data_IF_651279692953
#
_entry.id   IF_651279692953
#
_cell.length_a   1.000
_cell.length_b   1.000
_cell.length_c   1.000
_cell.angle_alpha   90.00
_cell.angle_beta   90.00
_cell.angle_gamma   90.00
#
_symmetry.space_group_name_H-M   'P 1'
#
loop_
_entity.id
_entity.type
_entity.pdbx_description
1 polymer ?
#
# COMPACT_ATOMS: atom_id res chain seq x y z
N UNK A 1 -70.99 20.65 75.20
CA UNK A 1 -70.85 20.05 73.82
C UNK A 1 -69.31 20.03 72.99
N UNK A 2 -69.03 18.85 73.82
CA UNK A 2 -68.39 17.45 73.12
C UNK A 2 -67.54 17.81 71.74
N UNK A 3 -66.09 17.27 71.31
CA UNK A 3 -65.69 16.16 72.15
C UNK A 3 -64.11 16.16 71.06
N UNK A 4 -62.83 15.66 71.63
CA UNK A 4 -62.50 14.79 72.21
C UNK A 4 -62.21 13.80 70.64
N UNK A 5 -60.85 14.38 69.69
CA UNK A 5 -60.03 12.80 69.46
C UNK A 5 -58.80 12.95 69.19
N UNK A 6 -58.11 11.90 69.42
CA UNK A 6 -56.64 11.81 68.57
C UNK A 6 -56.52 11.23 67.63
N UNK A 7 -55.41 10.52 66.75
CA UNK A 7 -55.15 9.71 66.01
C UNK A 7 -54.79 10.65 64.75
N UNK A 8 -53.68 10.04 63.80
CA UNK A 8 -52.76 8.54 63.66
C UNK A 8 -51.43 8.92 63.06
N UNK A 9 -50.47 8.20 63.59
CA UNK A 9 -49.18 8.23 62.58
C UNK A 9 -49.49 7.50 61.17
N UNK A 10 -48.46 8.34 60.46
CA UNK A 10 -48.97 7.45 59.03
C UNK A 10 -47.12 7.39 59.09
N UNK A 11 -46.77 5.81 58.56
CA UNK A 11 -45.25 5.94 58.09
C UNK A 11 -45.50 5.91 56.87
N UNK A 12 -45.08 6.67 55.78
CA UNK A 12 -45.01 7.18 54.23
C UNK A 12 -43.26 6.21 53.86
N UNK A 13 -43.42 5.25 53.19
CA UNK A 13 -42.34 4.51 53.33
C UNK A 13 -42.11 5.19 51.78
N UNK A 14 -41.08 6.05 51.88
CA UNK A 14 -40.27 6.86 50.34
C UNK A 14 -39.75 5.49 49.70
N UNK A 15 -40.11 4.61 48.95
CA UNK A 15 -39.41 4.19 47.60
C UNK A 15 -38.81 4.57 46.73
N UNK A 16 -37.08 5.24 46.86
CA UNK A 16 -36.69 5.52 45.87
C UNK A 16 -36.33 4.64 45.09
N UNK A 17 -36.94 5.63 43.69
CA UNK A 17 -37.16 4.72 42.42
C UNK A 17 -35.64 5.40 41.58
N UNK A 18 -34.62 4.71 41.86
CA UNK A 18 -33.29 4.55 41.27
C UNK A 18 -33.63 4.50 39.64
N UNK A 19 -34.00 5.39 38.81
CA UNK A 19 -33.91 5.54 37.49
C UNK A 19 -32.07 5.05 36.68
N UNK A 20 -32.14 3.72 37.20
CA UNK A 20 -30.43 3.29 36.08
C UNK A 20 -31.45 3.53 34.67
N UNK A 21 -30.34 5.32 34.50
CA UNK A 21 -30.23 5.30 32.98
C UNK A 21 -29.38 4.43 32.16
N UNK A 22 -29.91 3.56 30.70
CA UNK A 22 -28.79 3.20 30.64
C UNK A 22 -28.03 3.87 29.73
N UNK A 23 -26.24 3.52 30.82
CA UNK A 23 -25.45 4.04 30.52
C UNK A 23 -24.61 3.52 29.00
N UNK A 24 -23.91 4.12 28.32
CA UNK A 24 -23.90 3.90 27.06
C UNK A 24 -22.76 2.74 27.34
N UNK A 25 -23.07 1.66 26.68
CA UNK A 25 -22.34 0.73 26.13
C UNK A 25 -21.34 0.80 25.28
N UNK A 26 -20.08 1.56 25.32
CA UNK A 26 -19.12 1.99 24.59
C UNK A 26 -17.73 1.75 25.42
N UNK A 27 -17.42 0.85 25.94
CA UNK A 27 -15.98 0.39 26.54
C UNK A 27 -15.50 -1.09 26.19
N UNK A 28 -14.46 -1.15 25.93
CA UNK A 28 -13.89 -2.26 24.49
C UNK A 28 -13.87 -3.61 26.20
N UNK A 29 -14.48 -4.45 25.56
CA UNK A 29 -13.99 -5.58 26.06
C UNK A 29 -12.67 -6.33 25.69
N UNK A 30 -11.75 -5.69 26.71
CA UNK A 30 -10.82 -6.96 27.17
C UNK A 30 -11.53 -8.10 26.99
N UNK A 31 -10.80 -9.01 26.38
CA UNK A 31 -11.01 -10.38 25.99
C UNK A 31 -12.83 -11.14 25.32
N UNK A 32 -13.52 -9.70 24.62
CA UNK A 32 -14.07 -10.21 24.01
C UNK A 32 -13.76 -10.35 22.19
N UNK A 33 -14.48 -11.07 21.55
CA UNK A 33 -13.81 -11.87 19.94
C UNK A 33 -13.99 -9.74 19.52
N UNK A 34 -13.13 -9.66 18.45
CA UNK A 34 -13.05 -8.42 17.58
C UNK A 34 -13.67 -8.70 16.26
N UNK A 35 -14.35 -8.29 15.47
CA UNK A 35 -14.94 -8.33 14.27
C UNK A 35 -14.25 -7.00 12.98
N UNK A 36 -13.22 -7.56 12.38
CA UNK A 36 -12.84 -6.72 11.41
C UNK A 36 -13.51 -6.81 10.10
N UNK A 37 -13.75 -5.71 9.81
CA UNK A 37 -14.00 -5.90 8.35
C UNK A 37 -13.62 -5.16 6.89
N UNK A 38 -13.69 -5.62 5.82
CA UNK A 38 -12.60 -4.96 4.99
C UNK A 38 -12.90 -4.86 3.84
N UNK A 39 -12.89 -4.09 2.98
CA UNK A 39 -13.57 -3.29 1.60
C UNK A 39 -12.46 -3.32 0.74
N UNK A 40 -12.17 -4.28 0.08
CA UNK A 40 -11.86 -4.64 -1.30
C UNK A 40 -12.05 -3.81 -2.76
N UNK A 41 -11.29 -3.02 -3.82
CA UNK A 41 -11.85 -2.27 -4.87
C UNK A 41 -11.89 -3.34 -6.14
N UNK A 42 -11.14 -4.29 -5.69
CA UNK A 42 -11.16 -5.31 -6.85
C UNK A 42 -11.55 -6.64 -6.38
N UNK A 43 -11.65 -7.67 -7.35
CA UNK A 43 -12.09 -9.09 -6.83
C UNK A 43 -10.80 -9.66 -6.24
N UNK A 44 -10.67 -10.46 -5.27
CA UNK A 44 -9.60 -11.29 -5.10
C UNK A 44 -9.09 -12.25 -6.19
N UNK A 45 -9.65 -12.56 -6.95
CA UNK A 45 -9.19 -13.44 -7.60
C UNK A 45 -8.01 -12.41 -8.91
N UNK A 46 -8.24 -10.51 -8.76
CA UNK A 46 -7.51 -9.98 -9.40
C UNK A 46 -5.87 -10.48 -9.39
N UNK A 47 -5.30 -11.48 -8.30
CA UNK A 47 -3.59 -11.74 -7.81
C UNK A 47 -3.26 -10.82 -7.61
N UNK A 48 -3.09 -9.75 -7.83
CA UNK A 48 -2.50 -8.59 -6.89
C UNK A 48 -3.28 -7.53 -6.08
N UNK A 49 -3.50 -6.79 -5.71
CA UNK A 49 -3.65 -5.87 -4.89
C UNK A 49 -5.08 -6.49 -4.06
N UNK A 50 -6.06 -6.74 -4.51
CA UNK A 50 -7.24 -7.24 -3.27
C UNK A 50 -6.75 -8.70 -2.85
N UNK A 51 -6.17 -9.95 -4.02
CA UNK A 51 -5.82 -10.95 -2.91
C UNK A 51 -4.82 -10.97 -2.59
N UNK A 52 -3.63 -10.04 -2.57
CA UNK A 52 -2.78 -9.71 -0.97
C UNK A 52 -3.83 -9.14 -0.09
N UNK A 53 -4.26 -7.86 -0.05
CA UNK A 53 -5.06 -7.82 1.34
C UNK A 53 -5.89 -9.02 1.81
N UNK A 54 -6.83 -9.79 0.77
CA UNK A 54 -7.21 -11.21 1.28
C UNK A 54 -6.30 -11.98 2.02
N UNK A 55 -4.86 -12.42 1.38
CA UNK A 55 -3.85 -13.56 1.79
C UNK A 55 -3.50 -12.61 2.76
N UNK A 56 -3.79 -11.55 3.38
CA UNK A 56 -3.57 -10.62 4.74
C UNK A 56 -4.54 -10.45 5.36
N UNK A 57 -5.44 -10.48 5.14
CA UNK A 57 -6.95 -11.22 6.15
C UNK A 57 -6.97 -12.34 6.85
N UNK A 58 -6.55 -13.28 5.89
CA UNK A 58 -6.63 -14.80 6.04
C UNK A 58 -5.15 -15.05 7.19
N UNK A 59 -3.97 -14.11 7.27
CA UNK A 59 -3.08 -14.77 7.86
C UNK A 59 -3.21 -13.68 8.90
N UNK A 60 -3.87 -12.73 9.22
CA UNK A 60 -4.18 -12.46 10.56
C UNK A 60 -5.67 -12.64 11.53
N UNK A 61 -6.45 -13.40 10.44
CA UNK A 61 -7.13 -14.33 11.02
C UNK A 61 -7.00 -15.95 11.77
N UNK A 62 -5.90 -16.47 11.39
CA UNK A 62 -5.05 -17.60 11.80
C UNK A 62 -4.45 -17.09 13.10
N UNK A 63 -3.55 -15.98 12.72
CA UNK A 63 -2.72 -15.73 14.27
C UNK A 63 -3.59 -14.90 15.28
N UNK A 64 -4.53 -14.55 15.07
CA UNK A 64 -5.27 -13.86 15.88
C UNK A 64 -6.61 -14.57 16.44
N UNK A 65 -6.56 -15.47 17.60
CA UNK A 65 -7.82 -16.40 17.44
C UNK A 65 -9.25 -15.86 17.74
N UNK A 66 -8.49 -14.82 18.17
CA UNK A 66 -10.24 -13.46 18.31
C UNK A 66 -10.65 -12.66 17.74
N UNK A 67 -10.20 -12.98 16.11
CA UNK A 67 -10.55 -12.08 15.36
C UNK A 67 -11.47 -12.74 14.61
N UNK A 68 -13.00 -12.31 14.64
CA UNK A 68 -13.52 -12.58 13.36
C UNK A 68 -13.67 -11.66 11.84
N UNK A 69 -13.36 -12.19 10.89
CA UNK A 69 -13.21 -11.44 9.73
C UNK A 69 -14.87 -11.37 8.97
N UNK A 70 -15.06 -10.09 8.10
CA UNK A 70 -15.72 -10.39 6.72
C UNK A 70 -14.94 -9.21 5.23
N UNK A 71 -15.36 -9.30 4.53
CA UNK A 71 -14.76 -8.43 3.31
C UNK A 71 -16.05 -8.42 2.68
N UNK A 72 -15.74 -7.18 1.49
CA UNK A 72 -16.68 -7.00 0.72
C UNK A 72 -15.61 -6.26 -0.64
N UNK A 73 -15.43 -6.85 -1.87
CA UNK A 73 -14.86 -7.40 -2.82
C UNK A 73 -15.15 -6.50 -4.14
N UNK A 74 -14.74 -5.91 -5.16
CA UNK A 74 -15.31 -5.64 -6.22
C UNK A 74 -16.15 -4.00 -5.91
N UNK A 75 -16.08 -3.14 -4.80
CA UNK A 75 -16.72 -1.90 -4.51
C UNK A 75 -15.49 -0.61 -5.19
N UNK A 76 -16.13 -0.33 -6.85
CA UNK A 76 -15.62 1.22 -7.31
C UNK A 76 -15.51 1.77 -6.08
N UNK A 77 -14.19 2.72 -6.25
CA UNK A 77 -13.97 4.03 -5.86
C UNK A 77 -15.13 5.30 -6.28
N UNK A 78 -15.59 5.91 -5.50
CA UNK A 78 -16.89 6.41 -4.74
C UNK A 78 -17.50 5.84 -4.57
N UNK A 79 -17.84 4.58 -4.50
CA UNK A 79 -19.05 4.12 -3.88
C UNK A 79 -19.08 2.91 -2.76
N UNK A 80 -18.17 3.40 -1.86
CA UNK A 80 -17.69 2.85 -0.54
C UNK A 80 -18.77 2.98 0.90
N UNK A 81 -19.85 4.48 0.46
CA UNK A 81 -20.55 4.65 1.52
C UNK A 81 -21.46 3.97 1.84
N UNK A 82 -22.15 3.15 1.11
CA UNK A 82 -23.45 2.07 1.15
C UNK A 82 -22.94 0.37 2.10
N UNK A 83 -21.45 0.31 1.43
CA UNK A 83 -20.75 -0.53 1.92
C UNK A 83 -20.22 -0.38 3.42
N UNK A 84 -19.46 0.66 3.46
CA UNK A 84 -19.60 1.28 4.88
C UNK A 84 -20.66 1.00 5.80
N UNK A 85 -21.67 1.86 5.56
CA UNK A 85 -22.47 1.77 6.46
C UNK A 85 -23.85 0.34 6.89
N UNK A 86 -23.52 -0.46 5.75
CA UNK A 86 -23.82 -2.06 5.62
C UNK A 86 -23.07 -2.72 6.73
N UNK A 87 -21.62 -2.67 6.54
CA UNK A 87 -20.59 -3.16 7.30
C UNK A 87 -20.96 -2.95 8.72
N UNK A 88 -20.80 -1.84 9.22
CA UNK A 88 -21.40 -0.56 10.13
C UNK A 88 -22.59 -1.88 11.15
N UNK A 89 -23.76 -1.83 10.54
CA UNK A 89 -25.27 -2.56 10.54
C UNK A 89 -24.41 -3.87 10.66
N UNK A 90 -23.93 -4.54 10.38
CA UNK A 90 -23.45 -5.67 10.89
C UNK A 90 -22.43 -5.94 11.54
N UNK A 91 -22.42 -4.77 12.57
CA UNK A 91 -21.41 -4.99 14.02
C UNK A 91 -20.08 -4.79 13.98
N UNK A 92 -19.02 -4.47 12.56
CA UNK A 92 -17.99 -4.40 12.54
C UNK A 92 -17.73 -3.59 13.28
N UNK A 93 -15.90 -3.98 14.10
CA UNK A 93 -15.89 -2.94 15.07
C UNK A 93 -14.76 -1.96 14.74
N UNK A 94 -13.75 -2.65 13.38
CA UNK A 94 -13.07 -2.07 12.80
C UNK A 94 -13.56 -2.20 10.99
N UNK A 95 -13.38 -1.40 10.41
CA UNK A 95 -13.45 -1.27 8.91
C UNK A 95 -12.08 -0.67 8.50
N UNK A 96 -11.25 -1.62 7.31
CA UNK A 96 -10.59 -1.38 6.18
C UNK A 96 -10.82 -1.07 5.15
N UNK A 97 -10.50 0.08 4.73
CA UNK A 97 -10.95 0.53 2.87
C UNK A 97 -9.23 0.31 2.26
N UNK A 98 -9.86 -0.61 1.37
CA UNK A 98 -8.15 -0.81 1.06
C UNK A 98 -7.83 -0.22 -0.45
N UNK A 99 -8.08 0.58 -0.78
CA UNK A 99 -7.83 1.65 -1.86
C UNK A 99 -7.96 3.03 -1.55
N UNK A 100 -7.02 3.58 -2.19
CA UNK A 100 -6.47 5.63 -2.41
C UNK A 100 -8.65 6.23 -2.41
N UNK A 101 -9.09 6.16 -3.82
CA UNK A 101 -10.24 6.46 -3.98
C UNK A 101 -11.42 6.24 -2.68
N UNK A 102 -10.95 5.35 -1.64
CA UNK A 102 -12.21 5.09 -0.53
C UNK A 102 -11.96 6.24 0.74
N UNK A 103 -10.66 7.25 0.40
CA UNK A 103 -10.24 8.27 1.69
C UNK A 103 -11.62 8.90 1.89
N UNK A 104 -11.86 9.80 1.36
CA UNK A 104 -13.27 10.82 1.51
C UNK A 104 -14.38 10.43 1.76
N UNK A 105 -15.12 9.02 1.59
CA UNK A 105 -16.27 8.27 1.89
C UNK A 105 -15.76 7.68 3.46
N UNK A 106 -14.24 7.16 3.49
CA UNK A 106 -13.94 6.61 4.81
C UNK A 106 -13.79 7.53 6.10
N UNK A 107 -13.58 8.83 5.56
CA UNK A 107 -13.17 10.15 6.53
C UNK A 107 -14.89 10.39 6.97
N UNK A 108 -15.87 10.53 5.91
CA UNK A 108 -17.24 10.63 6.31
C UNK A 108 -18.04 9.67 7.42
N UNK A 109 -17.61 9.13 7.06
CA UNK A 109 -17.83 7.39 7.65
C UNK A 109 -17.03 7.05 9.11
N UNK A 110 -16.34 8.03 9.44
CA UNK A 110 -15.58 8.07 10.54
C UNK A 110 -16.39 9.25 11.37
N UNK A 111 -16.45 10.23 10.57
CA UNK A 111 -17.56 11.09 11.73
C UNK A 111 -19.13 10.93 11.68
N UNK A 112 -19.79 9.93 11.70
CA UNK A 112 -20.74 9.65 10.99
C UNK A 112 -20.62 8.03 11.92
N UNK A 113 -19.51 7.13 12.44
CA UNK A 113 -19.72 6.81 13.02
C UNK A 113 -18.63 6.96 14.24
N UNK A 114 -18.47 7.52 15.07
CA UNK A 114 -17.73 7.84 16.28
C UNK A 114 -17.22 6.75 16.56
N UNK A 115 -17.86 5.79 17.15
CA UNK A 115 -17.43 4.14 17.87
C UNK A 115 -16.54 3.02 17.35
N UNK A 116 -16.95 3.75 15.43
CA UNK A 116 -16.36 2.34 14.85
C UNK A 116 -15.04 2.90 14.69
N UNK A 117 -13.69 2.48 14.36
CA UNK A 117 -12.42 2.11 13.90
C UNK A 117 -12.39 2.08 12.23
N UNK A 118 -11.61 3.25 11.87
CA UNK A 118 -11.33 3.20 10.74
C UNK A 118 -9.94 3.09 10.40
N UNK A 119 -9.64 2.11 9.40
CA UNK A 119 -8.24 2.25 8.78
C UNK A 119 -8.17 1.88 7.29
N UNK A 120 -7.52 3.13 6.54
CA UNK A 120 -7.41 3.51 5.49
C UNK A 120 -6.28 3.32 4.52
N UNK A 121 -6.30 2.78 3.73
CA UNK A 121 -5.16 2.63 2.81
C UNK A 121 -4.40 3.53 2.09
N UNK A 122 -2.84 4.01 2.01
CA UNK A 122 -2.91 4.54 0.75
C UNK A 122 -3.06 6.94 0.90
N UNK A 123 -3.89 6.67 1.66
CA UNK A 123 -4.62 7.91 1.58
C UNK A 123 -3.83 8.71 2.99
N UNK A 124 -3.94 9.79 3.43
CA UNK A 124 -3.42 10.95 3.95
C UNK A 124 -4.58 11.59 5.01
N UNK A 125 -5.73 11.52 5.15
CA UNK A 125 -6.61 12.14 5.99
C UNK A 125 -6.96 11.44 7.42
N UNK A 126 -6.73 12.19 8.73
CA UNK A 126 -6.74 10.76 9.75
C UNK A 126 -7.79 11.54 9.95
N UNK A 127 -8.16 10.93 11.29
CA UNK A 127 -8.97 11.28 12.01
C UNK A 127 -9.53 10.61 13.86
N UNK A 128 -10.00 11.45 14.56
CA UNK A 128 -9.88 10.66 16.18
C UNK A 128 -9.59 8.95 15.79
N UNK A 129 -10.78 8.43 14.99
CA UNK A 129 -11.51 7.07 15.18
C UNK A 129 -11.13 6.76 13.47
N UNK A 130 -10.20 6.94 12.96
CA UNK A 130 -9.56 6.68 11.76
C UNK A 130 -8.09 7.30 11.43
N UNK A 131 -7.25 5.97 11.26
CA UNK A 131 -5.98 6.15 10.90
C UNK A 131 -5.59 5.84 9.42
N UNK A 132 -4.66 6.26 8.72
CA UNK A 132 -3.91 5.52 7.71
C UNK A 132 -3.16 4.83 8.05
N UNK A 133 -2.73 3.71 6.67
CA UNK A 133 -1.45 2.78 6.39
C UNK A 133 -1.40 2.41 4.97
N UNK A 134 0.07 2.05 5.09
CA UNK A 134 0.77 1.68 3.89
C UNK A 134 1.72 0.83 4.06
N UNK A 135 1.85 -0.29 3.13
CA UNK A 135 3.27 -0.98 3.15
C UNK A 135 3.75 -0.46 1.55
N UNK A 136 4.77 0.26 1.62
CA UNK A 136 5.04 1.21 0.31
C UNK A 136 6.53 0.89 -0.17
N UNK A 137 6.30 0.60 -1.98
CA UNK A 137 7.12 -0.31 -2.30
C UNK A 137 8.51 0.63 -3.25
N UNK A 138 8.61 1.84 -3.15
CA UNK A 138 9.32 2.73 -3.49
C UNK A 138 10.93 2.09 -3.45
N UNK A 139 11.25 1.84 -2.19
CA UNK A 139 12.50 1.23 -2.14
C UNK A 139 12.82 -0.37 -3.12
N UNK A 140 11.74 -1.05 -3.24
CA UNK A 140 11.76 -2.01 -4.20
C UNK A 140 11.88 -1.80 -5.68
N UNK A 141 11.09 -0.48 -5.63
CA UNK A 141 11.00 -0.32 -7.62
C UNK A 141 12.19 0.14 -7.63
N UNK A 142 13.26 0.98 -7.09
CA UNK A 142 14.39 1.27 -6.89
C UNK A 142 15.23 0.24 -7.24
N UNK A 143 15.46 -0.71 -6.38
CA UNK A 143 16.08 -1.99 -7.13
C UNK A 143 15.74 -2.82 -7.92
N UNK A 144 14.41 -2.83 -8.63
CA UNK A 144 13.73 -3.39 -9.58
C UNK A 144 14.41 -2.22 -11.06
N UNK A 145 14.37 -1.37 -10.60
CA UNK A 145 14.81 -0.12 -11.70
C UNK A 145 16.60 -0.48 -12.43
N UNK A 146 17.04 -0.17 -11.12
CA UNK A 146 18.59 -0.95 -11.31
C UNK A 146 18.80 -2.28 -11.94
N UNK A 147 17.63 -3.10 -11.74
CA UNK A 147 17.99 -4.87 -12.06
C UNK A 147 17.49 -5.09 -13.86
N UNK A 148 16.51 -3.87 -13.83
CA UNK A 148 16.07 -3.49 -15.19
C UNK A 148 16.93 -3.26 -16.09
N UNK A 149 17.56 -1.69 -15.70
CA UNK A 149 18.98 -1.24 -16.37
C UNK A 149 19.79 -1.66 -16.95
N UNK A 150 20.41 -2.98 -16.14
CA UNK A 150 21.53 -3.89 -15.82
C UNK A 150 21.23 -4.99 -17.18
N UNK A 151 19.98 -5.46 -17.47
CA UNK A 151 19.76 -6.46 -18.09
C UNK A 151 19.03 -5.94 -19.68
N UNK A 152 18.77 -4.74 -19.66
CA UNK A 152 18.24 -4.22 -20.82
C UNK A 152 19.60 -3.75 -21.39
N UNK A 153 19.52 -4.00 -23.40
CA UNK A 153 20.10 -3.77 -24.31
C UNK A 153 19.52 -2.37 -25.17
N UNK A 154 18.81 -1.95 -24.50
CA UNK A 154 18.15 -0.77 -25.36
C UNK A 154 18.26 0.34 -24.23
N UNK A 155 18.23 0.30 -23.33
CA UNK A 155 18.01 1.29 -22.35
C UNK A 155 16.30 1.66 -22.15
N UNK A 156 15.37 1.42 -22.94
CA UNK A 156 14.82 1.78 -22.91
C UNK A 156 13.61 0.63 -21.82
N UNK A 157 12.85 1.07 -20.85
CA UNK A 157 12.32 0.60 -20.11
C UNK A 157 10.72 0.52 -20.25
N UNK A 158 9.73 -0.08 -20.01
CA UNK A 158 8.15 0.08 -20.28
C UNK A 158 7.65 0.20 -19.00
N UNK A 159 6.52 1.04 -18.27
CA UNK A 159 5.92 1.53 -17.14
C UNK A 159 4.71 1.24 -17.63
N UNK A 160 3.77 0.31 -17.36
CA UNK A 160 2.13 0.26 -17.62
C UNK A 160 1.57 0.85 -16.04
N UNK A 161 1.34 2.11 -16.15
CA UNK A 161 0.57 2.91 -14.87
C UNK A 161 -1.05 2.62 -14.56
N UNK A 162 -1.60 2.34 -13.56
CA UNK A 162 -2.91 2.29 -13.49
C UNK A 162 -3.41 4.00 -13.51
N UNK A 163 -3.65 4.63 -12.33
CA UNK A 163 -3.65 5.94 -12.43
C UNK A 163 -2.61 6.89 -12.28
N UNK A 164 -3.06 8.54 -12.58
CA UNK A 164 -1.56 9.27 -12.13
C UNK A 164 -1.96 10.18 -11.14
N UNK A 165 -1.80 9.06 -9.67
CA UNK A 165 -1.89 9.61 -8.51
C UNK A 165 -0.73 9.18 -7.62
N UNK A 166 -0.16 10.15 -6.82
CA UNK A 166 0.88 10.07 -6.12
C UNK A 166 1.60 9.08 -5.85
N UNK A 167 1.06 7.77 -5.69
CA UNK A 167 1.74 6.52 -5.24
C UNK A 167 2.05 5.69 -6.66
N UNK A 168 1.49 5.94 -7.91
CA UNK A 168 2.03 5.45 -8.84
C UNK A 168 3.34 6.74 -9.68
N UNK A 169 3.09 7.68 -9.41
CA UNK A 169 4.12 8.69 -9.75
C UNK A 169 5.67 7.85 -8.86
N UNK A 170 5.11 8.33 -7.47
CA UNK A 170 6.23 7.47 -6.64
C UNK A 170 6.82 6.42 -7.09
N UNK A 171 6.35 5.52 -7.52
CA UNK A 171 7.05 4.19 -7.70
C UNK A 171 7.61 4.32 -8.55
N UNK A 172 6.93 4.75 -10.01
CA UNK A 172 7.79 4.93 -11.34
C UNK A 172 8.91 5.77 -11.29
N UNK A 173 8.75 7.18 -10.46
CA UNK A 173 10.15 7.67 -10.21
C UNK A 173 11.32 6.69 -9.33
N UNK A 174 10.91 5.88 -8.16
CA UNK A 174 11.60 5.18 -7.57
C UNK A 174 12.45 4.03 -8.84
N UNK A 175 11.53 4.13 -9.51
CA UNK A 175 11.96 2.89 -10.89
C UNK A 175 12.68 3.41 -11.55
N UNK A 176 12.70 5.01 -11.80
CA UNK A 176 13.01 5.76 -13.00
C UNK A 176 14.78 5.72 -12.11
N UNK A 177 15.06 6.66 -11.20
CA UNK A 177 16.10 6.70 -10.22
C UNK A 177 17.06 5.67 -10.29
N UNK A 178 16.44 4.29 -9.89
CA UNK A 178 17.00 2.96 -9.92
C UNK A 178 17.89 2.58 -11.33
N UNK A 179 16.77 2.81 -12.64
CA UNK A 179 17.54 1.90 -13.77
C UNK A 179 18.75 3.41 -14.26
N UNK A 180 18.48 4.94 -13.75
CA UNK A 180 19.16 5.78 -14.21
C UNK A 180 20.86 5.78 -13.51
N UNK A 181 20.52 5.30 -12.14
CA UNK A 181 21.87 4.83 -11.38
C UNK A 181 22.69 3.99 -11.70
N UNK A 182 22.70 3.23 -12.54
CA UNK A 182 22.91 2.04 -13.75
C UNK A 182 23.21 2.42 -14.53
N UNK A 183 22.43 3.35 -15.59
CA UNK A 183 22.73 3.58 -16.70
C UNK A 183 21.75 5.20 -16.98
N UNK A 184 23.11 6.04 -16.75
CA UNK A 184 22.48 7.42 -16.98
C UNK A 184 21.51 8.03 -18.03
N UNK A 185 21.46 7.15 -19.01
CA UNK A 185 20.57 7.37 -20.32
C UNK A 185 19.43 6.49 -20.52
N UNK A 186 18.86 5.76 -19.67
CA UNK A 186 17.72 5.19 -19.07
C UNK A 186 16.83 5.66 -19.49
N UNK A 187 15.53 5.13 -20.27
CA UNK A 187 14.25 5.90 -20.13
C UNK A 187 13.25 5.00 -19.56
N UNK A 188 12.28 5.55 -18.65
CA UNK A 188 11.28 4.72 -18.31
C UNK A 188 9.91 5.45 -19.42
N UNK A 189 9.39 4.27 -20.38
CA UNK A 189 7.93 4.91 -20.91
C UNK A 189 6.61 4.21 -20.61
N UNK A 190 5.85 5.22 -20.75
CA UNK A 190 4.50 5.29 -19.76
C UNK A 190 3.26 5.15 -20.70
N UNK A 191 2.30 4.05 -20.14
CA UNK A 191 0.96 4.03 -20.62
C UNK A 191 0.68 4.04 -19.47
N UNK A 192 -1.09 4.81 -19.37
CA UNK A 192 -2.23 4.75 -18.23
C UNK A 192 -3.05 3.60 -19.13
N UNK A 193 -3.38 3.25 -17.67
CA UNK A 193 -4.74 2.56 -18.38
C UNK A 193 -6.40 3.24 -17.75
N UNK A 194 -5.67 3.94 -16.40
CA UNK A 194 -6.86 4.84 -16.22
C UNK A 194 -7.95 3.95 -15.32
N UNK A 195 -7.29 2.33 -15.02
CA UNK A 195 -7.63 1.25 -14.18
C UNK A 195 -7.05 0.37 -13.27
N UNK A 196 -7.27 0.16 -12.04
CA UNK A 196 -6.76 -0.39 -11.24
C UNK A 196 -6.68 -2.35 -11.99
N UNK A 197 -7.49 -2.34 -12.24
CA UNK A 197 -7.84 -4.30 -12.62
C UNK A 197 -8.75 -3.59 -14.58
N UNK A 198 -7.74 -3.97 -15.14
CA UNK A 198 -8.31 -3.83 -16.88
C UNK A 198 -6.94 -5.06 -17.69
N UNK A 199 -7.01 -6.05 -17.95
CA UNK A 199 -6.48 -6.85 -18.19
C UNK A 199 -6.12 -6.38 -19.67
N UNK A 200 -7.25 -5.94 -20.30
CA UNK A 200 -6.91 -6.04 -21.79
C UNK A 200 -6.25 -4.93 -22.16
N UNK A 201 -6.47 -3.45 -21.50
CA UNK A 201 -5.86 -2.16 -21.66
C UNK A 201 -4.00 -2.79 -21.20
N UNK A 202 -4.25 -3.33 -19.95
CA UNK A 202 -2.84 -3.58 -19.32
C UNK A 202 -2.15 -4.44 -20.84
N UNK A 203 -2.67 -5.10 -21.10
CA UNK A 203 -1.94 -6.06 -22.56
C UNK A 203 -1.88 -4.94 -23.82
N UNK A 204 -2.80 -4.20 -24.01
CA UNK A 204 -2.55 -3.23 -25.19
C UNK A 204 -1.47 -2.84 -24.84
N UNK A 205 -1.21 -1.69 -23.71
CA UNK A 205 -0.37 -1.20 -22.96
C UNK A 205 0.84 -2.03 -23.35
N UNK A 206 1.54 -2.89 -22.52
CA UNK A 206 2.38 -3.83 -22.44
C UNK A 206 2.72 -3.97 -24.09
N UNK A 207 2.26 -4.32 -25.27
CA UNK A 207 2.19 -5.17 -26.65
C UNK A 207 3.23 -3.13 -27.01
N UNK A 208 2.33 -1.85 -26.70
CA UNK A 208 2.64 -1.05 -27.20
C UNK A 208 4.19 -0.55 -27.33
N UNK A 209 4.39 -0.64 -25.59
CA UNK A 209 5.82 -0.63 -24.91
C UNK A 209 6.70 -1.15 -25.66
N UNK A 210 6.29 -2.59 -25.95
CA UNK A 210 7.30 -3.43 -26.42
C UNK A 210 7.36 -3.11 -28.13
N UNK A 211 6.77 -2.72 -28.61
CA UNK A 211 6.66 -2.26 -30.16
C UNK A 211 7.36 -0.83 -30.38
N UNK A 212 7.53 0.09 -29.14
CA UNK A 212 7.75 0.98 -28.91
C UNK A 212 9.66 0.95 -28.59
N UNK A 213 9.98 -0.46 -28.28
CA UNK A 213 11.30 -0.62 -27.80
C UNK A 213 11.39 -1.10 -26.64
N UNK A 214 10.76 -1.04 -25.67
CA UNK A 214 10.70 -1.24 -24.28
C UNK A 214 11.23 -3.04 -24.20
N UNK A 215 12.16 -2.88 -23.77
CA UNK A 215 12.76 -3.86 -22.87
C UNK A 215 13.34 -4.94 -21.85
N UNK A 216 12.28 -3.99 -21.09
CA UNK A 216 11.59 -5.22 -19.82
C UNK A 216 10.46 -3.86 -19.24
N UNK A 217 9.82 -4.36 -18.72
CA UNK A 217 8.67 -4.56 -17.98
C UNK A 217 8.49 -4.23 -16.31
N UNK A 218 7.87 -2.87 -16.01
CA UNK A 218 7.11 -2.79 -15.11
C UNK A 218 5.66 -2.32 -14.43
N UNK A 219 5.23 -2.48 -13.75
CA UNK A 219 3.49 -1.91 -13.73
C UNK A 219 3.44 -1.46 -11.80
N UNK A 220 1.62 -0.95 -12.36
CA UNK A 220 1.14 -0.77 -11.21
C UNK A 220 -0.57 -1.26 -11.18
N UNK A 221 -0.61 -2.27 -12.47
CA UNK A 221 -1.63 -2.64 -12.53
C UNK A 221 -1.89 -3.74 -11.72
N UNK A 222 -3.03 -4.51 -10.97
CA UNK A 222 -3.10 -5.55 -10.24
C UNK A 222 -3.50 -6.93 -10.56
N UNK A 223 -2.97 -7.20 -11.93
CA UNK A 223 -3.32 -8.64 -12.60
C UNK A 223 -1.84 -8.69 -12.97
N UNK A 224 -1.89 -10.17 -13.58
CA UNK A 224 -0.62 -10.63 -14.23
C UNK A 224 -0.21 -10.65 -15.60
N UNK A 225 -1.34 -9.65 -15.96
CA UNK A 225 -1.46 -9.35 -17.25
C UNK A 225 -0.24 -8.76 -17.88
N UNK A 226 0.46 -8.06 -17.51
CA UNK A 226 2.16 -7.44 -17.91
C UNK A 226 2.79 -8.47 -17.65
N UNK A 227 3.27 -9.32 -17.38
CA UNK A 227 4.36 -10.48 -16.67
C UNK A 227 3.74 -11.29 -17.97
N UNK A 228 2.20 -11.82 -18.36
CA UNK A 228 2.32 -12.91 -19.09
C UNK A 228 2.41 -12.30 -20.81
N UNK A 229 2.24 -11.09 -20.97
CA UNK A 229 2.77 -10.49 -21.87
C UNK A 229 4.19 -10.22 -22.32
N UNK A 230 4.94 -9.93 -21.16
CA UNK A 230 6.12 -9.82 -21.71
C UNK A 230 6.86 -11.36 -21.74
N UNK A 231 6.21 -11.74 -20.85
CA UNK A 231 6.63 -13.41 -21.29
C UNK A 231 6.75 -14.10 -22.74
N UNK A 232 5.51 -13.73 -23.30
CA UNK A 232 4.79 -14.47 -24.48
C UNK A 232 5.73 -13.41 -25.49
N UNK A 233 6.48 -12.24 -25.15
CA UNK A 233 7.41 -11.57 -25.72
C UNK A 233 8.90 -11.74 -25.60
N UNK A 234 8.91 -12.78 -24.97
CA UNK A 234 9.88 -13.23 -24.52
C UNK A 234 11.14 -12.15 -23.75
N UNK A 235 10.34 -11.02 -23.17
CA UNK A 235 11.20 -9.84 -22.21
C UNK A 235 10.82 -9.68 -20.80
N UNK A 236 11.92 -9.45 -20.17
CA UNK A 236 11.61 -9.47 -18.99
C UNK A 236 10.91 -8.78 -18.08
N UNK A 237 10.40 -9.28 -16.94
CA UNK A 237 9.41 -8.27 -16.06
C UNK A 237 9.82 -8.23 -14.40
N UNK A 238 9.14 -7.70 -13.80
CA UNK A 238 8.48 -7.58 -12.39
C UNK A 238 7.16 -7.82 -11.60
N UNK A 239 7.63 -8.88 -10.68
CA UNK A 239 6.08 -9.05 -9.98
C UNK A 239 5.65 -8.01 -9.39
N UNK A 240 4.39 -7.57 -9.35
CA UNK A 240 4.20 -6.48 -8.50
C UNK A 240 2.71 -7.05 -7.62
N UNK A 241 2.87 -6.45 -6.14
CA UNK A 241 2.03 -7.27 -5.02
C UNK A 241 2.22 -8.55 -4.40
N UNK A 242 2.08 -9.44 -5.48
CA UNK A 242 2.09 -11.14 -5.19
C UNK A 242 3.10 -11.54 -5.75
N UNK A 243 3.72 -12.68 -5.37
CA UNK A 243 4.00 -14.34 -6.08
C UNK A 243 4.05 -14.07 -7.44
N UNK A 244 4.40 -13.46 -8.55
CA UNK A 244 4.07 -13.88 -9.85
C UNK A 244 4.99 -14.71 -10.74
N UNK A 245 5.80 -15.34 -9.73
CA UNK A 245 6.68 -16.22 -10.60
C UNK A 245 6.35 -17.59 -11.67
N UNK A 246 5.24 -17.83 -11.05
CA UNK A 246 4.27 -19.30 -11.64
C UNK A 246 4.00 -18.70 -12.87
N UNK A 247 3.98 -17.24 -13.46
CA UNK A 247 2.88 -17.21 -14.62
C UNK A 247 3.86 -16.46 -15.68
N UNK A 248 6.00 -16.59 -15.43
CA UNK A 248 6.44 -16.42 -16.31
C UNK A 248 7.55 -16.72 -15.73
N UNK A 249 7.97 -18.17 -15.06
CA UNK A 249 9.58 -18.39 -14.36
C UNK A 249 10.67 -17.98 -15.05
N UNK A 250 10.51 -18.02 -16.56
CA UNK A 250 11.56 -17.66 -17.20
C UNK A 250 12.03 -16.18 -17.02
N UNK A 251 11.02 -15.61 -17.06
CA UNK A 251 10.62 -13.52 -17.42
C UNK A 251 10.67 -12.71 -16.15
N UNK A 252 10.16 -13.09 -15.06
CA UNK A 252 10.17 -12.50 -14.26
C UNK A 252 11.35 -12.68 -12.78
N UNK A 253 12.23 -11.46 -13.28
CA UNK A 253 13.21 -10.97 -12.78
C UNK A 253 13.43 -10.91 -11.17
N UNK A 254 12.56 -10.23 -10.48
CA UNK A 254 12.25 -9.95 -9.29
C UNK A 254 11.39 -9.31 -8.88
N UNK A 255 10.66 -8.13 -8.18
CA UNK A 255 9.20 -7.82 -7.60
C UNK A 255 9.21 -7.40 -6.75
N UNK A 256 7.74 -6.47 -6.58
CA UNK A 256 7.36 -5.98 -4.95
C UNK A 256 6.35 -6.87 -4.53
N UNK A 257 6.94 -7.53 -3.52
CA UNK A 257 5.77 -8.28 -2.75
C UNK A 257 5.49 -7.56 -1.44
N UNK A 258 4.11 -7.67 -0.99
CA UNK A 258 3.39 -7.14 0.17
C UNK A 258 2.95 -8.05 1.42
N UNK A 259 3.27 -7.95 2.51
CA UNK A 259 2.90 -7.98 3.82
C UNK A 259 2.33 -7.80 4.26
N UNK A 260 0.84 -7.01 4.12
CA UNK A 260 -0.22 -6.37 4.91
C UNK A 260 -0.45 -6.98 5.86
N UNK A 261 -0.30 -8.30 6.10
CA UNK A 261 -0.31 -9.36 7.43
C UNK A 261 0.02 -8.70 8.41
N UNK A 262 1.73 -8.02 8.57
CA UNK A 262 2.58 -7.14 9.39
C UNK A 262 1.69 -6.30 10.26
N UNK A 263 0.92 -5.20 9.46
CA UNK A 263 0.20 -4.26 9.62
C UNK A 263 -1.10 -4.49 10.06
N UNK A 264 -1.61 -5.36 9.71
CA UNK A 264 -3.28 -5.75 10.00
C UNK A 264 -2.96 -6.71 12.03
N UNK A 265 -2.19 -7.44 11.67
CA UNK A 265 -1.79 -8.21 12.87
C UNK A 265 -1.21 -7.33 14.34
N UNK A 266 -0.50 -6.53 14.01
CA UNK A 266 -0.30 -5.34 14.88
C UNK A 266 -1.47 -4.39 15.04
N UNK A 267 -2.12 -3.99 14.38
CA UNK A 267 -3.17 -2.99 14.40
C UNK A 267 -4.33 -3.56 15.11
N UNK A 268 -4.87 -4.78 14.44
CA UNK A 268 -5.85 -5.44 15.12
C UNK A 268 -5.65 -5.55 16.69
N UNK A 269 -4.27 -5.98 16.88
CA UNK A 269 -3.99 -5.93 18.50
C UNK A 269 -3.98 -5.16 19.17
N UNK A 270 -3.23 -4.24 18.77
CA UNK A 270 -3.53 -3.22 19.14
C UNK A 270 -5.40 -2.12 19.56
N UNK A 271 -5.68 -2.66 18.80
CA UNK A 271 -7.43 -2.09 19.26
C UNK A 271 -7.76 -3.21 19.70
N UNK A 272 -7.57 -4.95 19.81
CA UNK A 272 -8.15 -5.62 21.05
C UNK A 272 -7.20 -5.23 22.25
N UNK A 273 -6.31 -4.53 22.58
CA UNK A 273 -5.28 -4.46 23.71
C UNK A 273 -6.32 -3.00 24.28
N UNK A 274 -7.24 -2.37 23.33
CA UNK A 274 -6.86 -1.35 24.14
C UNK A 274 -6.03 0.43 23.75
N UNK A 275 -5.18 -0.22 23.24
CA UNK A 275 -3.82 0.60 22.81
C UNK A 275 -4.60 1.99 21.84
N UNK A 276 -5.00 1.28 20.86
CA UNK A 276 -5.83 1.73 19.92
C UNK A 276 -7.45 2.05 20.16
N UNK A 277 -7.90 3.04 19.85
CA UNK A 277 -9.53 3.25 20.40
C UNK A 277 -10.32 4.28 19.38
N UNK A 278 -11.65 4.01 19.70
CA UNK A 278 -11.50 5.34 18.27
C UNK A 278 -12.07 7.25 18.61
N UNK A 279 -10.68 7.03 19.84
CA UNK A 279 -10.29 8.41 20.25
C UNK A 279 -8.91 9.11 20.15
N UNK A 280 -8.15 7.95 19.12
CA UNK A 280 -6.76 8.74 19.52
C UNK A 280 -5.99 7.72 17.93
N UNK A 281 -7.00 7.56 17.09
CA UNK A 281 -5.84 7.09 15.60
C UNK A 281 -5.55 8.32 14.85
N UNK A 282 -5.86 9.84 15.11
CA UNK A 282 -5.91 11.08 14.45
C UNK A 282 -4.05 11.17 14.22
N UNK A 283 -3.25 10.41 14.96
CA UNK A 283 -1.83 10.84 14.63
C UNK A 283 -1.48 9.33 14.06
N UNK A 284 -2.22 8.66 13.83
CA UNK A 284 -2.12 7.30 13.96
C UNK A 284 -0.97 6.70 12.34
N UNK A 285 -0.30 6.58 11.73
CA UNK A 285 0.55 6.55 10.40
C UNK A 285 1.51 5.20 10.55
N UNK A 286 0.60 4.31 9.54
CA UNK A 286 1.59 2.78 9.39
C UNK A 286 2.46 3.29 8.02
N UNK A 287 3.49 3.14 7.96
CA UNK A 287 4.36 3.56 6.80
C UNK A 287 5.62 2.39 6.51
N UNK A 288 4.78 1.40 6.29
CA UNK A 288 6.02 0.33 5.96
C UNK A 288 6.80 0.15 5.12
N UNK A 289 8.01 -0.32 5.10
CA UNK A 289 8.71 -0.79 4.31
C UNK A 289 9.45 -1.88 4.23
N UNK A 290 10.56 -1.85 3.57
CA UNK A 290 11.72 -3.57 3.47
C UNK A 290 11.98 -3.17 5.43
N UNK A 291 12.18 -2.46 5.90
CA UNK A 291 12.46 -2.38 7.57
C UNK A 291 11.10 -2.63 8.01
N UNK A 292 11.21 -3.76 8.90
CA UNK A 292 10.25 -4.21 9.88
C UNK A 292 9.32 -4.96 8.44
N UNK A 293 9.48 -5.51 7.36
CA UNK A 293 9.17 -6.48 6.92
C UNK A 293 7.75 -6.58 6.07
N UNK A 294 7.15 -4.90 5.88
CA UNK A 294 6.31 -4.85 5.39
C UNK A 294 5.86 -5.26 3.69
N UNK A 295 7.21 -5.06 3.64
CA UNK A 295 7.77 -5.43 1.82
C UNK A 295 8.83 -5.98 1.35
N UNK A 296 8.73 -7.14 0.33
CA UNK A 296 9.96 -7.67 0.22
C UNK A 296 10.41 -8.05 -1.10
N UNK A 297 11.54 -7.42 -1.38
CA UNK A 297 11.87 -7.58 -2.50
C UNK A 297 11.90 -9.28 -3.13
N UNK A 298 11.15 -9.51 -4.22
CA UNK A 298 11.15 -11.19 -4.88
C UNK A 298 10.02 -11.24 -5.69
N UNK A 299 10.42 -12.71 -6.54
CA UNK A 299 9.31 -12.37 -7.72
C UNK A 299 8.61 -13.46 -6.51
N UNK A 300 8.80 -14.32 -5.79
CA UNK A 300 7.69 -14.92 -5.07
C UNK A 300 8.22 -14.92 -3.75
N UNK A 301 8.05 -15.27 -2.35
CA UNK A 301 8.72 -15.45 -0.96
C UNK A 301 9.90 -16.09 -1.00
N UNK A 302 10.64 -15.50 -0.67
CA UNK A 302 12.19 -15.70 -0.32
C UNK A 302 13.00 -16.05 -1.55
N UNK A 303 12.42 -15.89 -2.89
CA UNK A 303 13.11 -15.62 -3.91
C UNK A 303 13.40 -14.12 -4.33
N UNK A 304 14.35 -13.52 -3.95
CA UNK A 304 14.55 -11.97 -4.31
C UNK A 304 14.87 -11.59 -5.83
N UNK A 305 15.86 -12.55 -5.85
CA UNK A 305 16.22 -12.30 -7.79
C UNK A 305 16.04 -13.92 -8.17
N UNK A 306 15.63 -13.91 -9.30
CA UNK A 306 15.31 -15.28 -10.10
C UNK A 306 17.09 -15.69 -9.95
N UNK A 307 17.38 -17.29 -10.38
CA UNK A 307 18.30 -17.51 -10.22
C UNK A 307 18.90 -17.49 -11.95
N UNK A 308 17.96 -17.32 -12.39
CA UNK A 308 18.03 -17.70 -14.19
C UNK A 308 19.16 -15.98 -14.84
N UNK A 309 18.44 -14.54 -13.68
CA UNK A 309 18.97 -13.44 -14.32
C UNK A 309 20.23 -13.28 -13.94
N UNK A 310 20.47 -13.94 -12.53
CA UNK A 310 21.79 -14.00 -11.78
C UNK A 310 23.26 -13.80 -12.55
N UNK A 311 23.63 -14.16 -13.45
CA UNK A 311 25.03 -13.99 -13.98
C UNK A 311 25.13 -13.10 -14.58
N UNK A 312 23.55 -12.49 -15.35
CA UNK A 312 23.54 -11.52 -16.13
C UNK A 312 23.80 -10.23 -15.15
N UNK A 313 23.14 -10.10 -14.12
CA UNK A 313 23.11 -9.03 -13.34
C UNK A 313 24.36 -8.64 -12.52
N UNK A 314 25.17 -10.17 -12.72
CA UNK A 314 26.61 -9.99 -11.67
C UNK A 314 27.99 -9.36 -13.18
N UNK A 315 27.41 -9.73 -14.25
CA UNK A 315 28.20 -9.47 -15.30
C UNK A 315 28.41 -7.92 -15.38
N UNK A 316 27.03 -7.50 -15.28
CA UNK A 316 26.48 -5.82 -15.43
C UNK A 316 27.21 -4.95 -14.00
N UNK A 317 28.03 -3.90 -14.87
CA UNK A 317 29.39 -2.97 -13.84
C UNK A 317 28.11 -1.80 -13.76
N UNK A 318 28.68 -1.53 -12.29
CA UNK A 318 28.44 -0.02 -12.41
C UNK A 318 29.22 1.07 -11.08
N UNK A 319 29.47 2.06 -11.28
CA UNK A 319 30.40 2.60 -10.26
C UNK A 319 29.88 3.42 -9.01
N UNK A 320 30.10 3.34 -7.32
CA UNK A 320 29.64 3.34 -6.69
C UNK A 320 30.45 4.15 -5.78
N UNK A 321 30.47 5.50 -5.37
CA UNK A 321 32.14 6.07 -4.61
C UNK A 321 32.93 5.84 -5.48
N UNK A 322 33.15 5.46 -6.91
CA UNK A 322 34.58 5.76 -7.19
C UNK A 322 35.16 4.08 -8.10
N UNK A 323 34.66 3.37 -7.45
CA UNK A 323 34.21 1.86 -7.06
C UNK A 323 33.52 1.11 -8.07
N UNK A 324 34.06 -0.03 -9.00
CA UNK A 324 33.49 -0.92 -9.97
C UNK A 324 32.79 -1.59 -8.92
N UNK A 325 31.30 -2.11 -9.06
CA UNK A 325 31.02 -3.03 -8.43
C UNK A 325 29.99 -4.12 -9.54
N UNK A 326 29.82 -5.33 -9.29
CA UNK A 326 28.30 -5.89 -10.17
C UNK A 326 26.99 -4.92 -9.69
N UNK A 327 25.82 -4.84 -10.54
CA UNK A 327 24.73 -4.20 -10.62
C UNK A 327 24.26 -5.39 -8.88
N UNK A 328 24.27 -6.82 -9.44
CA UNK A 328 24.41 -7.85 -8.47
C UNK A 328 24.24 -7.40 -6.81
N UNK A 329 25.82 -7.26 -7.11
CA UNK A 329 26.31 -6.97 -5.26
C UNK A 329 25.94 -5.85 -4.75
N UNK A 330 25.26 -4.94 -5.51
CA UNK A 330 24.84 -3.41 -5.39
C UNK A 330 23.49 -3.60 -4.65
N UNK A 331 22.47 -4.08 -5.50
CA UNK A 331 21.26 -4.45 -4.69
C UNK A 331 20.80 -5.16 -4.00
N UNK A 332 21.58 -6.27 -3.77
CA UNK A 332 21.77 -7.21 -2.44
C UNK A 332 22.29 -6.31 -1.52
N UNK A 333 23.54 -5.51 -1.53
CA UNK A 333 24.04 -4.51 -0.34
C UNK A 333 23.08 -3.64 -0.04
N UNK A 334 22.06 -3.00 -0.85
CA UNK A 334 21.15 -2.28 -0.69
C UNK A 334 19.51 -2.36 -0.07
N UNK A 335 20.07 -3.75 -0.56
CA UNK A 335 18.45 -4.45 0.05
C UNK A 335 18.90 -5.21 1.56
N UNK A 336 19.77 -5.34 2.02
CA UNK A 336 20.26 -5.23 3.23
C UNK A 336 20.46 -4.51 4.16
N UNK A 337 20.93 -3.22 3.86
CA UNK A 337 21.03 -2.00 4.01
C UNK A 337 19.19 -1.24 4.36
N UNK A 338 18.73 -1.80 3.83
CA UNK A 338 17.26 -1.31 3.42
C UNK A 338 16.29 -2.23 4.80
N UNK A 339 16.66 -3.33 4.86
CA UNK A 339 16.38 -4.08 5.60
C UNK A 339 16.55 -3.75 7.23
N UNK A 340 17.29 -3.50 7.04
CA UNK A 340 17.98 -2.97 8.79
C UNK A 340 17.61 -1.44 9.00
N UNK A 341 17.41 -0.92 8.18
CA UNK A 341 16.80 0.89 8.14
C UNK A 341 17.69 1.88 7.55
N UNK A 342 18.43 1.42 7.12
CA UNK A 342 20.36 1.90 6.77
C UNK A 342 20.19 3.05 6.23
N UNK A 343 20.68 3.80 5.69
CA UNK A 343 20.97 5.68 5.70
C UNK A 343 20.60 5.66 4.17
N UNK A 344 20.36 5.21 3.20
CA UNK A 344 20.02 5.28 2.27
C UNK A 344 18.75 5.30 1.72
N UNK A 345 18.02 6.08 1.31
CA UNK A 345 16.91 6.34 0.61
C UNK A 345 17.01 6.86 -0.73
N UNK A 346 16.05 6.24 -1.91
CA UNK A 346 15.99 6.55 -3.22
C UNK A 346 15.25 8.05 -3.44
N UNK A 347 14.57 8.84 -2.64
CA UNK A 347 14.52 9.73 -2.46
C UNK A 347 14.70 10.95 -1.80
N UNK A 348 16.71 10.63 -1.43
CA UNK A 348 17.68 11.36 -1.02
C UNK A 348 18.13 12.89 -2.58
N UNK A 349 18.00 13.60 -2.36
CA UNK A 349 18.73 14.79 -3.00
C UNK A 349 20.17 14.57 -3.29
N UNK A 350 20.23 15.29 -4.45
CA UNK A 350 19.66 16.11 -5.64
C UNK A 350 19.01 15.85 -6.33
N UNK A 351 17.84 15.89 -6.42
CA UNK A 351 17.38 15.11 -7.33
C UNK A 351 15.95 16.13 -8.13
N UNK A 352 16.15 16.41 -9.67
CA UNK A 352 15.05 17.16 -10.13
C UNK A 352 14.18 16.25 -10.76
N UNK A 353 13.09 17.08 -11.36
CA UNK A 353 12.18 16.00 -12.14
C UNK A 353 12.37 16.16 -13.54
N UNK A 354 11.75 15.72 -14.47
CA UNK A 354 11.69 15.47 -15.81
C UNK A 354 12.39 16.21 -16.58
N UNK A 355 11.52 17.62 -16.38
CA UNK A 355 11.63 19.28 -16.70
C UNK A 355 12.80 19.59 -16.24
N UNK A 356 13.72 19.38 -15.17
CA UNK A 356 15.00 19.65 -15.14
C UNK A 356 14.99 20.54 -13.50
N UNK A 357 13.47 20.65 -13.45
CA UNK A 357 13.02 21.96 -12.03
C UNK A 357 13.54 20.77 -10.78
N UNK A 358 14.20 21.44 -10.16
CA UNK A 358 14.88 21.02 -8.46
C UNK A 358 13.83 20.48 -7.34
N UNK A 359 13.49 19.36 -7.18
CA UNK A 359 12.85 18.92 -6.34
C UNK A 359 13.05 18.56 -5.21
N UNK A 360 14.33 18.09 -4.99
CA UNK A 360 14.44 18.06 -3.80
C UNK A 360 16.36 17.79 -3.53
N UNK A 361 16.26 19.29 -2.45
CA UNK A 361 17.91 19.20 -2.69
C UNK A 361 18.94 18.51 -1.75
N UNK A 362 20.13 18.57 -2.39
CA UNK A 362 21.37 18.06 -1.87
C UNK A 362 21.18 17.51 -0.41
N UNK A 363 21.36 16.37 -0.06
CA UNK A 363 21.72 15.66 1.17
C UNK A 363 19.66 15.53 2.01
N UNK A 364 18.81 16.28 1.45
CA UNK A 364 17.54 15.98 1.61
C UNK A 364 16.64 14.90 1.33
N UNK A 365 15.91 14.37 2.58
CA UNK A 365 15.30 12.94 2.26
C UNK A 365 13.92 13.70 2.25
N UNK A 366 13.33 13.22 1.17
CA UNK A 366 11.63 13.36 1.04
C UNK A 366 11.13 12.86 1.99
N UNK A 367 10.13 13.98 3.21
CA UNK A 367 9.16 13.35 4.11
C UNK A 367 8.19 12.24 3.38
N UNK A 368 7.53 11.64 4.25
CA UNK A 368 6.29 10.53 3.73
C UNK A 368 5.01 11.32 3.68
N UNK A 369 4.83 12.67 4.04
CA UNK A 369 4.23 13.34 3.81
C UNK A 369 4.52 14.19 2.19
N UNK A 370 5.46 14.52 1.76
CA UNK A 370 5.89 14.93 0.08
C UNK A 370 5.94 13.50 -0.32
N UNK A 371 6.08 12.39 0.00
CA UNK A 371 5.90 11.25 -0.84
C UNK A 371 4.28 11.13 -1.20
N UNK A 372 3.52 11.11 -0.01
CA UNK A 372 2.01 10.96 -0.67
C UNK A 372 1.66 12.34 -1.11
N UNK A 373 2.00 13.50 -1.36
CA UNK A 373 1.72 14.44 -2.13
C UNK A 373 2.34 14.61 -3.50
N UNK A 374 3.28 13.29 -3.66
CA UNK A 374 3.75 13.85 -5.13
C UNK A 374 3.46 13.89 -6.57
N UNK A 375 3.67 15.16 -7.00
CA UNK A 375 2.74 15.70 -8.25
C UNK A 375 3.91 15.69 -9.62
N UNK A 376 5.15 15.65 -9.41
CA UNK A 376 6.02 15.40 -10.62
C UNK A 376 6.62 14.03 -10.49
N UNK A 377 7.41 13.81 -11.56
CA UNK A 377 8.12 12.14 -11.81
C UNK A 377 9.26 12.53 -12.04
N UNK A 378 10.57 11.36 -12.06
CA UNK A 378 12.08 11.82 -11.83
C UNK A 378 12.08 11.70 -13.29
N UNK A 379 13.83 11.98 -13.20
CA UNK A 379 14.25 12.27 -14.82
C UNK A 379 14.05 11.19 -15.54
N UNK A 380 14.18 10.94 -16.74
CA UNK A 380 13.80 10.20 -17.42
C UNK A 380 12.94 9.02 -17.67
N UNK A 381 11.64 9.82 -17.43
CA UNK A 381 9.92 9.37 -17.08
C UNK A 381 9.90 10.09 -19.26
N UNK A 382 9.56 9.39 -19.70
CA UNK A 382 8.70 9.47 -20.81
C UNK A 382 7.09 9.32 -21.11
N UNK A 383 6.73 9.94 -22.02
CA UNK A 383 5.02 10.05 -22.30
C UNK A 383 4.37 10.59 -21.09
N UNK A 384 2.71 10.56 -21.75
CA UNK A 384 2.05 11.55 -20.62
C UNK A 384 2.25 11.13 -19.76
N UNK A 385 2.21 12.10 -18.27
CA UNK A 385 1.98 12.67 -17.06
C UNK A 385 1.02 13.54 -16.65
N UNK A 386 -0.41 13.01 -16.02
CA UNK A 386 -1.30 13.97 -15.59
C UNK A 386 -0.68 14.49 -14.72
N UNK A 387 -1.36 15.85 -14.30
CA UNK A 387 -1.07 16.96 -13.53
C UNK A 387 0.18 17.02 -12.64
N UNK A 388 1.10 17.42 -14.13
CA UNK A 388 2.34 17.44 -13.38
C UNK A 388 2.90 19.16 -13.14
N UNK A 389 3.05 19.77 -11.98
CA UNK A 389 2.93 20.79 -12.02
C UNK A 389 3.60 21.99 -13.21
N UNK A 390 3.17 22.63 -13.99
CA UNK A 390 3.97 24.00 -14.66
C UNK A 390 5.53 24.18 -13.99
N UNK A 391 6.15 24.63 -14.81
CA UNK A 391 7.15 25.42 -14.64
C UNK A 391 7.51 26.29 -13.46
#
# INVERSE_FOLDING_TARGET
MNKLLMNTMSLSLVLLSTAVSPAAQAQGTAGGKLKACFIYVGPVGDIGWSYAHDVARKNAEKALPWLETKYVESVPEGQATPVIDRLVKDNCQVIFTTSFGFMDQTLEAAKKYPNVIFAHASGFKRAPNMATYMADFYQLYYLNGMMAAAISKTGKLGYVGAFPVPEVKRHMSAFALGARAVNPKATVNVKWINAWVDPNKAREAAEALIGEGADALAFTEDTASVVQTAAARKIPSFAHYSPMYKFAPDYVVSGQLVHWDKIYIDFLTKVHTGTYTAKNLQNVDYWNLMRGGGVELGTQDGMAINPKWVPALKAAKMTVNGKQVSVYDRVMALKADMEKGGKFDPFTGPIKDRNGVARVPAGKVMSVGDLNNMSWVAPGIVGQVADEPKK
#
